data_IF_347820591463
#
_entry.id   IF_347820591463
#
_cell.length_a   1.000
_cell.length_b   1.000
_cell.length_c   1.000
_cell.angle_alpha   90.00
_cell.angle_beta   90.00
_cell.angle_gamma   90.00
#
_symmetry.space_group_name_H-M   'P 1'
#
loop_
_entity.id
_entity.type
_entity.pdbx_description
1 polymer ?
#
# COMPACT_ATOMS: atom_id res chain seq x y z
N UNK A 1 7.42 -6.46 3.44
CA UNK A 1 7.04 -4.98 2.09
C UNK A 1 5.24 -5.59 1.65
N UNK A 2 4.52 -4.35 2.08
CA UNK A 2 3.22 -4.00 1.82
C UNK A 2 2.64 -2.97 1.31
N UNK A 3 1.81 -3.57 0.51
CA UNK A 3 0.98 -2.35 -0.28
C UNK A 3 0.01 -1.65 0.18
N UNK A 4 -0.16 -0.18 0.14
CA UNK A 4 -1.08 0.20 0.96
C UNK A 4 -2.22 0.77 0.34
N UNK A 5 -3.77 0.38 0.48
CA UNK A 5 -4.60 0.58 -0.43
C UNK A 5 -5.91 1.40 0.68
N UNK A 6 -6.52 2.45 0.46
CA UNK A 6 -7.98 2.97 1.12
C UNK A 6 -8.77 2.36 0.50
N UNK A 7 -9.34 1.29 1.86
CA UNK A 7 -10.54 0.51 1.96
C UNK A 7 -11.91 1.27 2.29
N UNK A 8 -11.78 1.97 2.67
CA UNK A 8 -12.89 3.14 3.64
C UNK A 8 -12.66 4.82 3.62
N UNK A 9 -13.13 5.35 2.81
CA UNK A 9 -12.95 6.63 3.23
C UNK A 9 -14.52 7.33 3.70
N UNK A 10 -14.41 7.81 4.87
CA UNK A 10 -15.46 8.29 5.31
C UNK A 10 -15.82 10.59 4.81
N UNK A 11 -16.82 10.97 4.63
CA UNK A 11 -17.02 12.38 4.21
C UNK A 11 -16.72 13.00 5.26
N UNK A 12 -15.43 13.80 5.30
CA UNK A 12 -14.77 15.12 6.32
C UNK A 12 -16.22 16.02 6.76
N UNK A 13 -15.87 15.86 7.99
CA UNK A 13 -17.11 16.76 8.64
C UNK A 13 -16.77 17.50 9.50
N UNK A 14 -15.59 18.11 9.59
CA UNK A 14 -14.63 19.18 10.24
C UNK A 14 -13.34 19.46 9.58
N UNK A 15 -13.17 20.80 9.63
CA UNK A 15 -11.26 21.15 9.31
C UNK A 15 -10.46 20.20 9.34
N UNK A 16 -10.47 19.39 10.63
CA UNK A 16 -9.32 18.56 11.15
C UNK A 16 -9.32 17.39 10.38
N UNK A 17 -10.64 16.73 9.85
CA UNK A 17 -11.00 15.55 9.33
C UNK A 17 -10.51 16.27 7.51
N UNK A 18 -11.18 17.47 7.16
CA UNK A 18 -10.56 17.62 5.93
C UNK A 18 -9.19 17.73 5.70
N UNK A 19 -8.03 18.10 6.67
CA UNK A 19 -6.74 18.72 6.34
C UNK A 19 -5.96 17.08 6.35
N UNK A 20 -6.64 16.53 7.09
CA UNK A 20 -6.13 14.99 7.12
C UNK A 20 -6.24 13.76 6.10
N UNK A 21 -7.70 14.47 5.48
CA UNK A 21 -7.95 13.65 4.10
C UNK A 21 -7.21 13.78 3.21
N UNK A 22 -7.22 15.01 3.14
CA UNK A 22 -6.06 15.59 1.86
C UNK A 22 -4.68 15.03 1.78
N UNK A 23 -3.93 15.16 3.59
CA UNK A 23 -2.63 13.93 3.54
C UNK A 23 -2.59 12.62 3.35
N UNK A 24 -3.99 11.79 4.07
CA UNK A 24 -3.91 10.62 4.21
C UNK A 24 -4.09 9.93 2.69
N UNK A 25 -5.07 10.69 1.79
CA UNK A 25 -5.36 10.51 0.34
C UNK A 25 -4.39 9.64 -0.61
N UNK A 26 -2.52 11.09 -0.54
CA UNK A 26 -1.68 10.70 -0.86
C UNK A 26 -0.93 9.39 -0.83
N UNK A 27 -1.22 8.71 0.41
CA UNK A 27 -0.85 7.54 0.75
C UNK A 27 -1.02 5.80 0.26
N UNK A 28 -2.45 6.63 -0.70
CA UNK A 28 -2.61 5.60 -1.53
C UNK A 28 -1.63 5.41 -2.43
N UNK A 29 -1.60 3.64 -2.51
CA UNK A 29 -0.77 3.06 -3.19
C UNK A 29 0.71 3.46 -3.17
N UNK A 30 1.32 3.50 -1.89
CA UNK A 30 2.40 3.66 -1.08
C UNK A 30 2.73 2.06 -1.09
N UNK A 31 4.00 2.10 -1.50
CA UNK A 31 4.81 0.49 -0.69
C UNK A 31 5.46 0.88 0.63
N UNK A 32 5.34 0.52 1.86
CA UNK A 32 5.27 0.33 3.25
C UNK A 32 6.34 -1.17 3.61
N UNK A 33 7.53 -0.71 3.87
CA UNK A 33 8.33 -1.94 4.60
C UNK A 33 7.70 -2.58 5.67
N UNK A 34 7.17 -1.50 6.58
CA UNK A 34 6.58 -2.27 7.95
C UNK A 34 5.64 -1.62 8.04
N UNK A 35 4.74 -2.31 8.33
CA UNK A 35 3.20 -1.93 9.33
C UNK A 35 3.35 -0.60 10.50
N UNK A 36 4.38 -1.58 11.13
CA UNK A 36 4.47 -0.68 12.50
C UNK A 36 5.29 0.73 12.08
N UNK A 37 6.21 0.77 11.32
CA UNK A 37 6.33 2.35 10.44
C UNK A 37 5.43 3.23 10.03
N UNK A 38 4.36 2.34 9.46
CA UNK A 38 3.21 3.15 8.92
C UNK A 38 2.45 3.78 9.90
N UNK A 39 1.58 3.04 11.17
CA UNK A 39 0.94 3.36 12.27
C UNK A 39 2.03 4.64 12.55
N UNK A 40 3.19 4.30 13.10
CA UNK A 40 4.52 5.65 13.69
C UNK A 40 3.84 6.85 12.66
N UNK A 41 3.91 6.98 11.51
CA UNK A 41 3.57 7.99 10.44
C UNK A 41 2.04 8.75 10.53
N UNK A 42 1.42 7.79 10.44
CA UNK A 42 0.08 7.89 11.28
C UNK A 42 -0.42 8.33 12.26
N UNK A 43 0.15 7.93 13.38
CA UNK A 43 0.01 9.13 14.92
C UNK A 43 0.68 9.84 14.95
N UNK A 44 1.93 10.11 13.90
CA UNK A 44 2.77 11.44 14.36
C UNK A 44 1.98 13.22 13.57
N UNK A 45 0.95 12.10 12.23
CA UNK A 45 0.66 13.02 11.44
C UNK A 45 -0.76 13.40 12.37
N UNK A 46 -1.57 12.27 12.71
CA UNK A 46 -2.45 12.80 13.69
C UNK A 46 -2.64 13.60 14.89
N UNK A 47 -1.56 13.28 15.25
CA UNK A 47 -0.82 14.16 16.41
C UNK A 47 -0.18 15.47 16.30
N UNK A 48 0.26 16.15 15.03
CA UNK A 48 0.17 17.85 14.80
C UNK A 48 -1.23 18.19 13.72
N UNK A 49 -1.95 17.35 13.44
CA UNK A 49 -3.01 17.64 13.14
C UNK A 49 -3.87 18.29 14.31
N UNK A 50 -4.00 17.43 15.43
CA UNK A 50 -4.62 17.69 16.38
C UNK A 50 -4.39 18.54 17.29
N UNK A 51 -3.28 19.46 17.47
CA UNK A 51 -2.43 20.34 17.97
C UNK A 51 -2.50 21.60 16.77
N UNK A 52 -2.87 21.29 15.88
CA UNK A 52 -3.21 22.14 14.97
C UNK A 52 -5.09 22.77 15.34
N UNK A 53 -5.45 22.00 15.17
CA UNK A 53 -6.65 22.08 15.16
C UNK A 53 -7.48 22.11 17.07
N UNK A 54 -7.13 22.35 17.47
CA UNK A 54 -7.52 22.03 19.16
C UNK A 54 -8.86 22.19 19.57
N UNK A 55 -9.94 22.92 18.70
CA UNK A 55 -11.49 22.87 18.76
C UNK A 55 -11.85 21.52 17.83
N UNK A 56 -11.08 20.66 17.55
CA UNK A 56 -12.03 20.11 16.94
C UNK A 56 -11.66 18.78 18.09
N UNK A 57 -12.63 17.77 17.59
CA UNK A 57 -12.79 16.23 18.78
C UNK A 57 -11.02 15.46 18.21
N UNK A 58 -10.12 15.13 19.33
CA UNK A 58 -9.06 15.11 18.40
C UNK A 58 -9.17 13.34 17.70
N UNK A 59 -8.72 13.00 16.81
CA UNK A 59 -8.79 11.49 16.01
C UNK A 59 -7.05 10.82 16.46
N UNK A 60 -7.78 9.59 16.75
CA UNK A 60 -6.66 8.67 17.11
C UNK A 60 -6.62 7.84 15.59
N UNK A 61 -5.22 7.08 15.21
CA UNK A 61 -4.60 6.38 14.61
C UNK A 61 -4.83 4.89 15.13
N UNK A 62 -4.74 3.67 14.17
CA UNK A 62 -4.92 2.48 14.82
C UNK A 62 -4.04 1.56 13.76
N UNK A 63 -3.52 0.56 14.60
CA UNK A 63 -3.28 -0.92 13.57
C UNK A 63 -3.77 -2.20 14.14
N UNK A 64 -4.32 -2.86 13.10
CA UNK A 64 -5.16 -4.08 13.51
C UNK A 64 -4.40 -5.49 12.73
N UNK A 65 -4.08 -5.92 13.20
CA UNK A 65 -4.20 -7.22 11.67
C UNK A 65 -5.71 -7.39 11.01
N UNK A 66 -5.57 -7.35 9.44
CA UNK A 66 -6.74 -7.92 9.04
C UNK A 66 -7.26 -9.14 8.93
N UNK A 67 -8.71 -9.28 9.13
CA UNK A 67 -9.08 -10.58 9.13
C UNK A 67 -8.52 -12.03 8.15
N UNK A 68 -8.07 -11.02 7.11
CA UNK A 68 -7.36 -12.28 6.27
C UNK A 68 -5.86 -12.31 6.59
N UNK A 69 -5.46 -13.38 6.49
CA UNK A 69 -4.58 -14.25 7.49
C UNK A 69 -3.16 -13.49 6.87
N UNK A 70 -2.99 -13.07 6.32
CA UNK A 70 -1.82 -12.02 5.78
C UNK A 70 -1.68 -10.86 5.69
N UNK A 71 -2.33 -9.93 6.01
CA UNK A 71 -2.56 -8.39 5.99
C UNK A 71 -2.71 -7.41 7.69
N UNK A 72 -2.61 -6.35 7.10
CA UNK A 72 -3.17 -5.10 8.45
C UNK A 72 -4.09 -4.40 8.12
N UNK A 73 -4.66 -3.92 8.64
CA UNK A 73 -5.56 -2.73 8.48
C UNK A 73 -5.39 -1.72 9.37
N UNK A 74 -5.08 -0.49 8.85
CA UNK A 74 -4.54 0.95 9.68
C UNK A 74 -4.79 2.30 8.97
N UNK A 75 -5.71 3.08 9.48
CA UNK A 75 -6.10 4.02 9.43
C UNK A 75 -6.34 5.42 10.38
N UNK A 76 -7.11 5.85 10.41
CA UNK A 76 -7.76 6.84 11.38
C UNK A 76 -9.08 6.97 12.03
N UNK A 77 -9.49 6.58 12.86
CA UNK A 77 -11.19 6.40 13.21
C UNK A 77 -12.03 7.82 12.64
N UNK A 78 -13.10 7.41 12.44
CA UNK A 78 -14.11 7.89 11.61
C UNK A 78 -13.82 8.67 10.70
N UNK A 79 -12.77 8.26 10.00
CA UNK A 79 -11.77 8.74 8.62
C UNK A 79 -11.08 8.14 7.82
N UNK A 80 -10.76 7.34 7.47
CA UNK A 80 -10.17 6.50 6.41
C UNK A 80 -9.47 5.05 6.93
N UNK A 81 -10.02 4.24 6.12
CA UNK A 81 -8.87 2.82 6.23
C UNK A 81 -8.13 2.65 5.58
N UNK A 82 -6.74 2.16 5.52
CA UNK A 82 -6.05 1.18 4.75
C UNK A 82 -5.65 -0.19 5.33
N UNK A 83 -6.56 -0.79 3.65
CA UNK A 83 -5.47 -2.24 3.96
C UNK A 83 -3.94 -1.94 3.51
N UNK A 84 -3.06 -2.82 3.84
CA UNK A 84 -1.92 -3.37 4.02
C UNK A 84 -1.57 -4.86 3.48
N UNK A 85 -1.55 -4.85 1.95
CA UNK A 85 -1.56 -5.93 1.57
C UNK A 85 -0.06 -6.45 1.38
N UNK A 86 0.43 -7.34 1.83
CA UNK A 86 1.43 -8.39 2.11
C UNK A 86 1.94 -8.62 0.45
N UNK A 87 2.86 -7.86 0.01
CA UNK A 87 3.30 -8.10 -1.03
C UNK A 87 4.06 -9.44 -0.97
N UNK A 88 3.43 -10.63 -2.14
CA UNK A 88 4.35 -12.32 -2.23
C UNK A 88 4.42 -12.34 -3.55
N UNK A 89 6.24 -12.07 -3.62
CA UNK A 89 6.40 -12.55 -4.95
C UNK A 89 7.23 -11.26 -5.19
N UNK A 90 8.63 -11.88 -5.74
CA UNK A 90 10.30 -11.54 -6.42
C UNK A 90 9.66 -11.38 -7.50
N UNK A 91 9.49 -10.32 -8.45
CA UNK A 91 9.21 -10.30 -9.99
C UNK A 91 11.09 -10.58 -9.95
N UNK A 92 11.51 -11.35 -10.18
CA UNK A 92 12.79 -11.75 -11.03
C UNK A 92 12.44 -11.28 -12.35
N UNK A 93 13.66 -10.18 -12.39
CA UNK A 93 13.73 -10.29 -13.72
C UNK A 93 13.87 -11.42 -14.69
N UNK A 94 12.93 -11.46 -15.22
CA UNK A 94 12.61 -12.87 -16.71
C UNK A 94 14.16 -12.66 -17.68
N UNK A 95 15.08 -13.95 -17.05
CA UNK A 95 15.96 -14.19 -17.47
C UNK A 95 15.73 -13.63 -19.01
N UNK A 96 17.27 -12.80 -19.28
CA UNK A 96 17.59 -12.57 -21.00
C UNK A 96 17.34 -13.85 -21.58
N UNK A 97 16.66 -13.82 -23.05
CA UNK A 97 16.21 -14.89 -23.54
C UNK A 97 17.88 -15.14 -23.84
N UNK A 98 18.14 -16.81 -23.58
CA UNK A 98 19.58 -17.22 -24.35
C UNK A 98 19.74 -17.06 -25.92
N UNK A 99 20.88 -16.45 -26.00
CA UNK A 99 21.27 -16.12 -27.56
C UNK A 99 20.89 -17.52 -28.20
N UNK A 100 19.86 -17.54 -29.15
CA UNK A 100 20.02 -18.82 -30.18
C UNK A 100 20.95 -19.14 -30.87
N UNK A 101 22.21 -19.76 -30.44
CA UNK A 101 23.21 -19.98 -31.05
C UNK A 101 23.05 -20.58 -32.63
N UNK A 102 22.86 -20.16 -33.58
CA UNK A 102 22.74 -21.18 -34.88
C UNK A 102 23.91 -21.97 -35.58
N UNK A 103 23.36 -23.13 -35.32
CA UNK A 103 24.79 -24.24 -36.08
C UNK A 103 23.79 -25.02 -35.91
N UNK A 104 23.25 -26.32 -36.47
CA UNK A 104 23.91 -26.74 -37.96
C UNK A 104 22.23 -27.03 -38.23
N UNK A 105 22.37 -26.84 -39.83
CA UNK A 105 21.95 -27.62 -40.77
C UNK A 105 21.57 -29.23 -40.51
N UNK A 106 20.66 -29.68 -40.76
CA UNK A 106 20.03 -30.98 -40.94
C UNK A 106 19.07 -30.71 -42.18
N UNK A 107 18.90 -30.93 -43.51
CA UNK A 107 18.59 -31.28 -44.63
C UNK A 107 17.95 -32.86 -44.05
N UNK A 108 16.84 -33.39 -44.34
CA UNK A 108 16.32 -34.31 -45.04
C UNK A 108 14.99 -34.24 -45.44
N UNK A 109 14.64 -33.84 -46.90
CA UNK A 109 13.41 -34.08 -47.52
C UNK A 109 12.96 -35.54 -46.98
N UNK A 110 11.38 -35.51 -47.79
CA UNK A 110 10.59 -36.72 -48.54
C UNK A 110 9.36 -36.28 -48.83
N UNK A 111 8.81 -35.92 -50.02
CA UNK A 111 7.50 -36.55 -50.14
C UNK A 111 6.91 -37.75 -49.85
N UNK A 112 5.65 -37.23 -49.58
CA UNK A 112 4.19 -38.17 -49.79
C UNK A 112 3.32 -37.36 -49.77
#
# INVERSE_FOLDING_TARGET
MYFAKITNSYNAKNRLQEYLSKQLKSLECLTVEDPKAFKKYLETTVHKANLKFPRCRPLVSYLHPAYSSSGFSAGVSDLIQFNLYELRGRFEPTQSPAPVHPNEMVQTSLFS
#
